data_IF_906612504948
#
_entry.id   IF_906612504948
#
_cell.length_a   1.000
_cell.length_b   1.000
_cell.length_c   1.000
_cell.angle_alpha   90.00
_cell.angle_beta   90.00
_cell.angle_gamma   90.00
#
_symmetry.space_group_name_H-M   'P 1'
#
loop_
_entity.id
_entity.type
_entity.pdbx_description
1 polymer ?
2 water ?
#
# COMPACT_ATOMS: atom_id res chain seq x y z
N UNK A 23 -22.92 66.40 -5.17
CA UNK A 23 -23.97 65.69 -4.39
C UNK A 23 -24.36 64.36 -5.04
N UNK A 24 -24.36 64.34 -6.38
CA UNK A 24 -24.71 63.13 -7.13
C UNK A 24 -23.58 62.12 -6.97
N UNK A 25 -22.34 62.59 -7.08
CA UNK A 25 -21.17 61.74 -6.93
C UNK A 25 -21.26 61.05 -5.59
N UNK A 26 -21.56 61.83 -4.55
CA UNK A 26 -21.68 61.31 -3.21
C UNK A 26 -22.77 60.25 -3.06
N UNK A 27 -23.98 60.58 -3.52
CA UNK A 27 -25.09 59.65 -3.39
C UNK A 27 -24.86 58.34 -4.10
N UNK A 28 -24.43 58.40 -5.36
CA UNK A 28 -24.19 57.18 -6.11
C UNK A 28 -22.95 56.45 -5.55
N UNK A 29 -21.99 57.21 -5.03
CA UNK A 29 -20.77 56.63 -4.50
C UNK A 29 -20.98 55.90 -3.18
N UNK A 30 -21.75 56.52 -2.30
CA UNK A 30 -22.06 55.95 -0.98
C UNK A 30 -22.98 54.75 -1.14
N UNK A 31 -23.88 54.85 -2.10
CA UNK A 31 -24.80 53.76 -2.34
C UNK A 31 -24.03 52.52 -2.84
N UNK A 32 -23.06 52.75 -3.73
CA UNK A 32 -22.27 51.63 -4.24
C UNK A 32 -21.35 51.10 -3.13
N UNK A 33 -20.87 52.01 -2.28
CA UNK A 33 -19.99 51.67 -1.18
C UNK A 33 -20.69 50.71 -0.23
N UNK A 34 -22.01 50.86 -0.14
CA UNK A 34 -22.83 50.03 0.71
C UNK A 34 -22.99 48.62 0.11
N UNK A 35 -23.09 48.54 -1.22
CA UNK A 35 -23.17 47.24 -1.89
C UNK A 35 -21.81 46.57 -1.67
N UNK A 36 -20.73 47.34 -1.71
CA UNK A 36 -19.40 46.79 -1.47
C UNK A 36 -19.30 46.19 -0.06
N UNK A 37 -19.89 46.89 0.92
CA UNK A 37 -19.84 46.45 2.31
C UNK A 37 -20.56 45.12 2.48
N UNK A 38 -21.62 44.92 1.71
CA UNK A 38 -22.33 43.66 1.79
C UNK A 38 -21.48 42.48 1.36
N UNK A 39 -20.56 42.70 0.44
CA UNK A 39 -19.68 41.62 0.01
C UNK A 39 -18.72 41.28 1.14
N UNK A 40 -18.32 42.27 1.93
CA UNK A 40 -17.42 42.01 3.05
C UNK A 40 -18.13 41.09 4.04
N UNK A 41 -19.41 41.39 4.28
CA UNK A 41 -20.21 40.57 5.17
C UNK A 41 -20.33 39.17 4.59
N UNK A 42 -20.59 39.04 3.29
CA UNK A 42 -20.70 37.70 2.69
C UNK A 42 -19.41 36.89 2.86
N UNK A 43 -18.27 37.53 2.57
CA UNK A 43 -16.97 36.90 2.74
C UNK A 43 -16.85 36.38 4.17
N UNK A 44 -17.18 37.24 5.13
CA UNK A 44 -17.10 36.88 6.53
C UNK A 44 -18.00 35.70 6.91
N UNK A 45 -19.20 35.64 6.37
CA UNK A 45 -20.12 34.56 6.71
C UNK A 45 -19.71 33.24 6.05
N UNK A 46 -19.22 33.32 4.81
CA UNK A 46 -18.78 32.11 4.12
C UNK A 46 -17.60 31.48 4.88
N UNK A 47 -16.68 32.31 5.33
CA UNK A 47 -15.50 31.86 6.06
C UNK A 47 -15.89 31.29 7.44
N UNK A 48 -16.79 31.99 8.15
CA UNK A 48 -17.26 31.52 9.45
C UNK A 48 -17.94 30.16 9.31
N UNK A 49 -18.79 30.01 8.29
CA UNK A 49 -19.48 28.75 8.08
C UNK A 49 -18.49 27.59 7.98
N UNK A 50 -17.48 27.76 7.15
CA UNK A 50 -16.46 26.75 6.96
C UNK A 50 -15.60 26.51 8.22
N UNK A 51 -15.31 27.56 8.97
CA UNK A 51 -14.51 27.43 10.18
C UNK A 51 -15.31 26.67 11.23
N UNK A 52 -16.64 26.77 11.13
CA UNK A 52 -17.51 26.08 12.06
C UNK A 52 -17.40 24.59 11.77
N UNK A 53 -17.37 24.25 10.49
CA UNK A 53 -17.25 22.83 10.11
C UNK A 53 -15.85 22.34 10.54
N UNK A 54 -14.82 23.15 10.31
CA UNK A 54 -13.49 22.72 10.73
C UNK A 54 -13.45 22.48 12.25
N UNK A 55 -14.14 23.34 13.02
CA UNK A 55 -14.17 23.23 14.46
C UNK A 55 -14.85 21.92 14.86
N UNK A 56 -15.94 21.58 14.18
CA UNK A 56 -16.63 20.32 14.48
C UNK A 56 -15.71 19.13 14.28
N UNK A 57 -14.95 19.14 13.18
CA UNK A 57 -14.01 18.06 12.92
C UNK A 57 -12.89 18.02 13.98
N UNK A 58 -12.45 19.19 14.45
CA UNK A 58 -11.40 19.26 15.48
C UNK A 58 -11.88 18.74 16.84
N UNK A 59 -13.15 18.95 17.16
CA UNK A 59 -13.71 18.47 18.42
C UNK A 59 -13.82 16.93 18.39
N UNK A 60 -14.13 16.38 17.22
CA UNK A 60 -14.19 14.93 17.11
C UNK A 60 -12.77 14.35 17.26
N UNK A 61 -11.79 15.04 16.67
CA UNK A 61 -10.39 14.60 16.77
C UNK A 61 -9.95 14.62 18.23
N UNK A 62 -10.36 15.65 18.97
CA UNK A 62 -9.96 15.78 20.38
C UNK A 62 -10.55 14.62 21.18
N UNK A 63 -11.83 14.35 20.94
CA UNK A 63 -12.52 13.28 21.61
C UNK A 63 -11.82 11.92 21.31
N UNK A 64 -11.41 11.74 20.05
CA UNK A 64 -10.70 10.51 19.65
C UNK A 64 -9.34 10.41 20.34
N UNK A 65 -8.65 11.54 20.52
CA UNK A 65 -7.36 11.52 21.22
C UNK A 65 -7.58 11.11 22.69
N UNK A 66 -8.63 11.64 23.32
CA UNK A 66 -8.91 11.27 24.72
C UNK A 66 -9.16 9.77 24.78
N UNK A 67 -9.97 9.27 23.84
CA UNK A 67 -10.26 7.85 23.77
C UNK A 67 -9.01 6.99 23.57
N UNK A 68 -8.02 7.48 22.81
CA UNK A 68 -6.82 6.68 22.57
C UNK A 68 -5.89 6.60 23.77
N UNK A 69 -5.98 7.57 24.68
CA UNK A 69 -5.12 7.63 25.86
C UNK A 69 -5.62 6.65 26.91
N UNK A 70 -5.72 5.38 26.52
CA UNK A 70 -6.23 4.31 27.38
C UNK A 70 -5.41 3.05 27.11
N UNK A 71 -4.57 2.65 28.06
CA UNK A 71 -3.76 1.47 27.83
C UNK A 71 -4.54 0.18 27.61
N UNK A 72 -5.85 0.19 27.80
CA UNK A 72 -6.58 -1.05 27.55
C UNK A 72 -6.80 -1.22 26.05
N UNK A 73 -6.51 -0.18 25.27
CA UNK A 73 -6.68 -0.26 23.81
C UNK A 73 -5.60 -1.15 23.19
N UNK A 74 -5.98 -2.02 22.27
CA UNK A 74 -5.00 -2.86 21.58
C UNK A 74 -4.53 -2.04 20.35
N UNK A 75 -3.47 -2.49 19.67
CA UNK A 75 -3.04 -1.78 18.47
C UNK A 75 -4.14 -1.78 17.40
N UNK A 76 -4.97 -2.83 17.38
CA UNK A 76 -6.08 -2.89 16.41
C UNK A 76 -7.07 -1.75 16.70
N UNK A 77 -7.33 -1.51 17.99
CA UNK A 77 -8.20 -0.40 18.41
C UNK A 77 -7.58 0.93 17.96
N UNK A 78 -6.31 1.14 18.28
CA UNK A 78 -5.64 2.38 17.93
C UNK A 78 -5.57 2.59 16.42
N UNK A 79 -5.44 1.49 15.68
CA UNK A 79 -5.38 1.56 14.23
C UNK A 79 -6.72 2.11 13.72
N UNK A 80 -7.80 1.70 14.38
CA UNK A 80 -9.16 2.14 13.99
C UNK A 80 -9.38 3.61 14.35
N UNK A 81 -8.89 4.03 15.52
CA UNK A 81 -9.00 5.44 15.95
C UNK A 81 -8.18 6.31 14.98
N UNK A 82 -6.97 5.86 14.64
CA UNK A 82 -6.13 6.65 13.73
C UNK A 82 -6.77 6.84 12.36
N UNK A 83 -7.38 5.79 11.83
CA UNK A 83 -8.03 5.86 10.55
C UNK A 83 -9.07 6.98 10.58
N UNK A 84 -9.86 7.04 11.64
CA UNK A 84 -10.86 8.09 11.75
C UNK A 84 -10.24 9.48 11.93
N UNK A 85 -9.12 9.57 12.65
CA UNK A 85 -8.48 10.86 12.84
C UNK A 85 -8.03 11.33 11.45
N UNK A 86 -7.47 10.41 10.67
CA UNK A 86 -7.01 10.79 9.33
C UNK A 86 -8.15 11.26 8.42
N UNK A 87 -9.34 10.68 8.58
CA UNK A 87 -10.50 11.07 7.76
C UNK A 87 -10.92 12.50 8.14
N UNK A 88 -10.92 12.80 9.44
CA UNK A 88 -11.30 14.14 9.88
C UNK A 88 -10.30 15.19 9.37
N UNK A 89 -9.01 14.91 9.50
CA UNK A 89 -7.97 15.82 9.04
C UNK A 89 -8.06 16.07 7.54
N UNK A 90 -8.39 15.03 6.78
CA UNK A 90 -8.53 15.13 5.32
C UNK A 90 -9.76 15.97 4.94
N UNK A 91 -10.81 15.84 5.75
CA UNK A 91 -12.03 16.59 5.54
C UNK A 91 -11.69 18.07 5.80
N UNK A 92 -10.84 18.33 6.80
CA UNK A 92 -10.47 19.70 7.10
C UNK A 92 -9.69 20.27 5.91
N UNK A 93 -8.80 19.48 5.34
CA UNK A 93 -8.04 19.94 4.20
C UNK A 93 -8.94 20.14 2.97
N UNK A 94 -10.05 19.41 2.89
CA UNK A 94 -10.98 19.56 1.77
C UNK A 94 -11.67 20.90 1.89
N UNK A 95 -12.26 21.15 3.06
CA UNK A 95 -12.97 22.41 3.30
C UNK A 95 -12.03 23.60 3.09
N UNK A 96 -10.82 23.49 3.60
CA UNK A 96 -9.84 24.56 3.49
C UNK A 96 -9.48 24.85 2.05
N UNK A 97 -9.36 23.81 1.25
CA UNK A 97 -8.96 24.01 -0.13
C UNK A 97 -10.04 24.44 -1.11
N UNK A 98 -11.27 24.07 -0.85
CA UNK A 98 -12.35 24.36 -1.78
C UNK A 98 -13.41 25.40 -1.39
N UNK A 99 -13.51 25.78 -0.13
CA UNK A 99 -14.51 26.80 0.25
C UNK A 99 -14.24 28.10 -0.53
N UNK A 100 -15.28 28.67 -1.11
CA UNK A 100 -15.11 29.89 -1.89
C UNK A 100 -16.29 30.86 -1.89
N UNK A 101 -15.98 32.12 -2.14
CA UNK A 101 -16.99 33.17 -2.29
C UNK A 101 -16.47 33.95 -3.50
N UNK A 102 -17.28 33.98 -4.57
CA UNK A 102 -16.93 34.63 -5.83
C UNK A 102 -15.51 34.22 -6.30
N UNK A 103 -15.15 32.96 -6.03
CA UNK A 103 -13.85 32.45 -6.44
C UNK A 103 -12.72 32.59 -5.44
N UNK A 104 -12.91 33.40 -4.41
CA UNK A 104 -11.83 33.54 -3.43
C UNK A 104 -11.82 32.34 -2.46
N UNK A 105 -10.68 31.65 -2.38
CA UNK A 105 -10.52 30.47 -1.51
C UNK A 105 -10.17 31.06 -0.16
N UNK A 106 -11.21 31.40 0.60
CA UNK A 106 -11.06 32.10 1.89
C UNK A 106 -10.18 31.44 2.95
N UNK A 107 -10.05 30.13 2.93
CA UNK A 107 -9.23 29.49 3.97
C UNK A 107 -7.96 28.91 3.41
N UNK A 108 -7.73 29.13 2.12
CA UNK A 108 -6.57 28.58 1.45
C UNK A 108 -5.29 29.40 1.49
N UNK A 109 -5.35 30.68 1.84
CA UNK A 109 -4.12 31.46 1.89
C UNK A 109 -4.22 32.63 2.86
N UNK A 110 -3.06 33.20 3.22
CA UNK A 110 -3.05 34.39 4.06
C UNK A 110 -3.34 35.43 2.97
N UNK A 111 -4.36 36.25 3.16
CA UNK A 111 -4.70 37.22 2.14
C UNK A 111 -5.47 38.35 2.79
N UNK A 112 -4.95 39.57 2.64
CA UNK A 112 -5.60 40.75 3.20
C UNK A 112 -6.46 41.36 2.12
N UNK A 113 -7.78 41.18 2.22
CA UNK A 113 -8.73 41.70 1.27
C UNK A 113 -9.14 43.11 1.67
N UNK A 114 -9.03 44.07 0.76
CA UNK A 114 -9.41 45.43 1.08
C UNK A 114 -10.71 45.73 0.34
N UNK A 115 -11.67 46.32 1.06
CA UNK A 115 -12.95 46.66 0.45
C UNK A 115 -13.29 48.13 0.69
N UNK A 116 -13.54 48.88 -0.38
CA UNK A 116 -13.87 50.27 -0.24
C UNK A 116 -15.30 50.40 0.28
N UNK A 117 -15.44 51.08 1.41
CA UNK A 117 -16.74 51.26 2.05
C UNK A 117 -17.09 52.75 2.15
N UNK A 118 -16.32 53.59 1.46
CA UNK A 118 -16.57 55.02 1.42
C UNK A 118 -16.66 55.45 -0.06
N UNK A 119 -17.02 56.70 -0.32
CA UNK A 119 -17.10 57.15 -1.72
C UNK A 119 -15.76 57.56 -2.29
N UNK A 120 -14.73 57.66 -1.43
CA UNK A 120 -13.39 58.08 -1.85
C UNK A 120 -12.26 57.04 -1.74
N UNK A 121 -11.16 57.27 -2.47
CA UNK A 121 -10.03 56.34 -2.47
C UNK A 121 -9.55 56.14 -1.02
N UNK A 122 -9.19 54.92 -0.66
CA UNK A 122 -8.66 54.69 0.68
C UNK A 122 -9.64 54.55 1.84
N UNK A 123 -10.92 54.78 1.61
CA UNK A 123 -11.92 54.63 2.67
C UNK A 123 -12.31 53.13 2.66
N UNK A 124 -11.47 52.33 3.32
CA UNK A 124 -11.62 50.89 3.30
C UNK A 124 -11.54 50.18 4.67
N UNK A 125 -11.91 48.90 4.66
CA UNK A 125 -11.85 48.01 5.83
C UNK A 125 -11.16 46.76 5.27
N UNK A 126 -10.12 46.26 5.94
CA UNK A 126 -9.44 45.07 5.49
C UNK A 126 -9.97 43.82 6.17
N UNK A 127 -9.98 42.72 5.43
CA UNK A 127 -10.37 41.43 6.00
C UNK A 127 -9.08 40.59 5.93
N UNK A 128 -8.57 40.18 7.08
CA UNK A 128 -7.34 39.39 7.07
C UNK A 128 -7.61 37.90 7.06
N UNK A 129 -7.61 37.32 5.86
CA UNK A 129 -7.84 35.89 5.73
C UNK A 129 -6.54 35.14 6.03
N UNK A 130 -6.68 33.94 6.60
CA UNK A 130 -5.54 33.12 6.94
C UNK A 130 -5.65 31.69 6.43
N UNK A 131 -4.52 31.13 6.02
CA UNK A 131 -4.49 29.74 5.54
C UNK A 131 -4.69 28.84 6.75
N UNK A 132 -5.82 28.14 6.77
CA UNK A 132 -6.16 27.24 7.86
C UNK A 132 -6.31 25.84 7.29
N UNK A 133 -5.38 24.95 7.60
CA UNK A 133 -5.46 23.57 7.12
C UNK A 133 -4.74 22.69 8.16
N UNK A 134 -4.69 21.39 7.95
CA UNK A 134 -4.05 20.53 8.97
C UNK A 134 -2.58 20.85 9.22
N UNK A 135 -1.90 21.37 8.19
CA UNK A 135 -0.49 21.73 8.33
C UNK A 135 -0.30 23.01 9.15
N UNK A 136 -1.03 24.06 8.83
CA UNK A 136 -0.88 25.32 9.59
C UNK A 136 -1.46 25.17 11.00
N UNK A 137 -2.29 24.16 11.21
CA UNK A 137 -2.86 23.93 12.54
C UNK A 137 -1.93 23.06 13.37
N UNK A 138 -0.85 22.60 12.72
CA UNK A 138 0.15 21.77 13.37
C UNK A 138 -0.28 20.34 13.67
N UNK A 139 -1.13 19.77 12.83
CA UNK A 139 -1.62 18.43 13.10
C UNK A 139 -1.42 17.43 11.98
N UNK A 140 -0.71 17.77 10.91
CA UNK A 140 -0.61 16.75 9.86
C UNK A 140 0.20 15.52 10.27
N UNK A 141 0.95 15.60 11.36
CA UNK A 141 1.68 14.41 11.81
C UNK A 141 0.99 13.81 13.05
N UNK A 142 -0.20 14.30 13.39
CA UNK A 142 -0.91 13.75 14.55
C UNK A 142 -1.11 12.22 14.41
N UNK A 143 -0.56 11.42 15.34
CA UNK A 143 -0.71 9.96 15.23
C UNK A 143 -0.78 9.24 16.60
N UNK A 144 -1.79 8.38 16.79
CA UNK A 144 -1.95 7.67 18.06
C UNK A 144 -1.64 6.18 18.02
N UNK A 145 -1.06 5.71 16.92
CA UNK A 145 -0.75 4.31 16.77
C UNK A 145 0.53 3.95 17.51
N UNK A 146 0.79 2.65 17.61
CA UNK A 146 2.00 2.15 18.24
C UNK A 146 2.59 1.10 17.29
N UNK A 147 3.90 0.89 17.37
CA UNK A 147 4.61 -0.07 16.51
C UNK A 147 4.26 -1.54 16.74
N UNK A 148 4.14 -2.27 15.65
CA UNK A 148 3.88 -3.70 15.75
C UNK A 148 5.25 -4.36 15.72
N UNK A 149 5.36 -5.59 16.22
CA UNK A 149 6.62 -6.31 16.16
C UNK A 149 6.51 -7.00 14.80
N UNK A 150 7.41 -6.66 13.90
CA UNK A 150 7.37 -7.18 12.54
C UNK A 150 8.24 -8.41 12.26
N UNK A 151 7.62 -9.45 11.70
CA UNK A 151 8.32 -10.68 11.38
C UNK A 151 7.91 -11.14 10.00
N UNK A 152 8.65 -12.11 9.46
CA UNK A 152 8.33 -12.57 8.13
C UNK A 152 8.59 -14.07 7.98
N UNK A 153 7.92 -14.68 7.01
CA UNK A 153 8.09 -16.10 6.73
C UNK A 153 8.39 -16.25 5.25
N UNK A 154 9.46 -16.94 4.92
CA UNK A 154 9.86 -17.15 3.53
C UNK A 154 8.82 -17.98 2.78
N UNK A 155 8.41 -17.50 1.61
CA UNK A 155 7.44 -18.21 0.79
C UNK A 155 8.17 -19.27 -0.04
N UNK A 156 7.70 -20.51 0.03
CA UNK A 156 8.29 -21.61 -0.72
C UNK A 156 7.24 -22.31 -1.57
N UNK A 157 7.71 -23.31 -2.30
CA UNK A 157 6.86 -24.12 -3.16
C UNK A 157 7.39 -25.54 -3.09
N UNK A 158 6.56 -26.50 -3.50
CA UNK A 158 6.95 -27.90 -3.49
C UNK A 158 7.29 -28.37 -4.89
N UNK A 159 8.55 -28.74 -5.09
CA UNK A 159 9.05 -29.20 -6.38
C UNK A 159 9.84 -30.50 -6.25
N UNK A 160 9.58 -31.45 -7.15
CA UNK A 160 10.29 -32.72 -7.14
C UNK A 160 11.75 -32.54 -7.53
N UNK A 161 12.64 -33.14 -6.74
CA UNK A 161 14.08 -33.07 -6.99
C UNK A 161 14.63 -34.47 -6.80
N UNK A 162 15.94 -34.60 -6.72
CA UNK A 162 16.53 -35.92 -6.56
C UNK A 162 17.06 -36.26 -5.17
N UNK A 163 18.30 -36.72 -5.19
CA UNK A 163 19.07 -37.15 -4.04
C UNK A 163 20.10 -38.03 -4.75
N UNK A 164 21.26 -38.23 -4.14
CA UNK A 164 22.28 -39.05 -4.78
C UNK A 164 21.85 -40.50 -4.97
N UNK A 165 20.63 -40.82 -4.52
CA UNK A 165 20.09 -42.17 -4.64
C UNK A 165 19.65 -42.45 -6.08
N UNK A 166 20.55 -43.04 -6.84
CA UNK A 166 20.28 -43.37 -8.23
C UNK A 166 19.27 -44.49 -8.34
N UNK A 167 18.67 -44.61 -9.52
CA UNK A 167 17.69 -45.67 -9.76
C UNK A 167 18.42 -46.94 -10.20
N UNK A 168 18.38 -47.95 -9.34
CA UNK A 168 19.04 -49.23 -9.58
C UNK A 168 18.07 -50.22 -10.20
N UNK A 169 18.14 -50.37 -11.52
CA UNK A 169 17.26 -51.28 -12.23
C UNK A 169 18.03 -52.50 -12.73
N UNK A 170 19.24 -52.70 -12.21
CA UNK A 170 20.07 -53.83 -12.61
C UNK A 170 19.47 -55.18 -12.20
N UNK A 171 18.59 -55.17 -11.20
CA UNK A 171 17.96 -56.40 -10.74
C UNK A 171 16.82 -56.86 -11.63
N UNK A 172 16.20 -55.92 -12.34
CA UNK A 172 15.09 -56.23 -13.22
C UNK A 172 15.65 -56.83 -14.52
N UNK A 173 16.21 -58.02 -14.41
CA UNK A 173 16.81 -58.74 -15.53
C UNK A 173 15.82 -59.68 -16.24
N UNK A 174 16.36 -60.51 -17.12
CA UNK A 174 15.54 -61.44 -17.87
C UNK A 174 14.72 -62.33 -16.94
N UNK A 175 15.35 -62.91 -15.92
CA UNK A 175 14.63 -63.79 -15.00
C UNK A 175 13.57 -63.05 -14.20
N UNK A 176 13.90 -61.84 -13.77
CA UNK A 176 12.97 -61.05 -12.99
C UNK A 176 11.77 -60.63 -13.82
N UNK A 177 12.01 -60.20 -15.06
CA UNK A 177 10.92 -59.79 -15.94
C UNK A 177 10.05 -61.00 -16.29
N UNK A 178 10.70 -62.15 -16.49
CA UNK A 178 9.95 -63.37 -16.82
C UNK A 178 9.10 -63.74 -15.60
N UNK A 179 9.70 -63.72 -14.42
CA UNK A 179 9.00 -64.07 -13.18
C UNK A 179 7.75 -63.24 -12.95
N UNK A 180 7.82 -61.94 -13.26
CA UNK A 180 6.72 -61.03 -13.07
C UNK A 180 5.65 -61.04 -14.15
N UNK A 181 6.06 -61.33 -15.38
CA UNK A 181 5.14 -61.34 -16.51
C UNK A 181 4.70 -62.70 -16.98
N UNK A 182 5.49 -63.73 -16.67
CA UNK A 182 5.15 -65.07 -17.11
C UNK A 182 5.59 -65.46 -18.53
N UNK A 183 6.40 -64.61 -19.17
CA UNK A 183 6.87 -64.95 -20.50
C UNK A 183 8.08 -65.87 -20.44
N UNK A 184 8.35 -66.62 -21.51
CA UNK A 184 9.50 -67.52 -21.51
C UNK A 184 10.38 -67.40 -22.77
N UNK A 185 9.78 -66.97 -23.89
CA UNK A 185 10.46 -66.83 -25.17
C UNK A 185 11.26 -65.55 -25.34
N UNK A 186 12.53 -65.71 -25.71
CA UNK A 186 13.41 -64.57 -25.92
C UNK A 186 14.08 -64.12 -24.66
N UNK A 187 14.90 -63.08 -24.80
CA UNK A 187 15.61 -62.50 -23.67
C UNK A 187 15.03 -61.10 -23.51
N UNK A 188 14.28 -60.90 -22.42
CA UNK A 188 13.67 -59.60 -22.18
C UNK A 188 14.59 -58.71 -21.38
N UNK A 189 14.44 -57.40 -21.60
CA UNK A 189 15.24 -56.39 -20.89
C UNK A 189 14.56 -55.03 -20.82
N UNK A 190 15.06 -54.20 -19.91
CA UNK A 190 14.56 -52.84 -19.74
C UNK A 190 15.22 -52.01 -20.87
N UNK A 191 14.43 -51.59 -21.85
CA UNK A 191 14.97 -50.84 -22.98
C UNK A 191 15.78 -49.63 -22.54
N UNK A 192 17.07 -49.66 -22.87
CA UNK A 192 17.97 -48.58 -22.51
C UNK A 192 18.23 -48.51 -21.02
N UNK A 193 17.68 -49.45 -20.26
CA UNK A 193 17.87 -49.42 -18.82
C UNK A 193 17.30 -48.12 -18.26
N UNK A 194 16.41 -47.52 -19.05
CA UNK A 194 15.80 -46.25 -18.69
C UNK A 194 14.51 -46.37 -17.88
N UNK A 195 14.26 -45.33 -17.08
CA UNK A 195 13.07 -45.25 -16.23
C UNK A 195 12.38 -43.87 -16.46
N UNK A 196 11.06 -43.86 -16.47
CA UNK A 196 10.34 -42.62 -16.65
C UNK A 196 9.54 -42.28 -15.39
N UNK A 197 9.37 -40.98 -15.15
CA UNK A 197 8.66 -40.51 -13.96
C UNK A 197 7.46 -39.61 -14.23
N UNK A 198 6.40 -39.82 -13.45
CA UNK A 198 5.18 -39.03 -13.54
C UNK A 198 5.07 -38.23 -12.25
N UNK A 199 5.15 -36.90 -12.36
CA UNK A 199 5.07 -36.02 -11.20
C UNK A 199 3.68 -36.02 -10.55
N UNK A 200 2.65 -36.09 -11.39
CA UNK A 200 1.27 -36.10 -10.94
C UNK A 200 0.98 -37.07 -9.79
N UNK A 201 1.52 -38.28 -9.90
CA UNK A 201 1.26 -39.30 -8.89
C UNK A 201 2.48 -40.02 -8.31
N UNK A 202 3.66 -39.42 -8.46
CA UNK A 202 4.86 -40.02 -7.91
C UNK A 202 4.96 -41.51 -8.31
N UNK A 203 4.84 -41.76 -9.62
CA UNK A 203 4.91 -43.12 -10.20
C UNK A 203 6.17 -43.28 -11.07
N UNK A 204 6.48 -44.54 -11.44
CA UNK A 204 7.63 -44.85 -12.28
C UNK A 204 7.25 -45.84 -13.39
N UNK A 205 7.94 -45.75 -14.53
CA UNK A 205 7.62 -46.59 -15.69
C UNK A 205 8.84 -47.00 -16.51
N UNK A 206 8.77 -48.19 -17.13
CA UNK A 206 9.85 -48.68 -17.98
C UNK A 206 9.23 -49.30 -19.23
N UNK A 207 10.06 -49.48 -20.25
CA UNK A 207 9.66 -50.12 -21.50
C UNK A 207 10.43 -51.43 -21.52
N UNK A 208 9.71 -52.51 -21.79
CA UNK A 208 10.31 -53.84 -21.83
C UNK A 208 10.34 -54.33 -23.27
N UNK A 209 11.48 -54.88 -23.68
CA UNK A 209 11.62 -55.42 -25.02
C UNK A 209 12.42 -56.71 -25.04
N UNK A 210 12.38 -57.43 -26.16
CA UNK A 210 13.13 -58.66 -26.26
C UNK A 210 12.29 -59.93 -26.39
N UNK A 211 11.08 -59.93 -25.84
CA UNK A 211 10.24 -61.11 -25.93
C UNK A 211 9.97 -61.43 -27.39
N UNK A 212 9.93 -62.73 -27.68
CA UNK A 212 9.68 -63.21 -29.02
C UNK A 212 8.49 -64.16 -29.02
N UNK A 213 8.16 -64.66 -30.20
CA UNK A 213 7.06 -65.60 -30.34
C UNK A 213 5.75 -65.03 -29.81
N UNK A 214 5.03 -65.87 -29.08
CA UNK A 214 3.75 -65.47 -28.51
C UNK A 214 3.94 -64.51 -27.33
N UNK A 215 5.17 -64.37 -26.86
CA UNK A 215 5.44 -63.49 -25.74
C UNK A 215 5.78 -62.06 -26.21
N UNK A 216 5.92 -61.87 -27.52
CA UNK A 216 6.23 -60.56 -28.08
C UNK A 216 5.21 -59.53 -27.57
N UNK A 217 3.97 -59.97 -27.40
CA UNK A 217 2.91 -59.09 -26.93
C UNK A 217 3.16 -58.49 -25.55
N UNK A 218 4.19 -58.98 -24.85
CA UNK A 218 4.51 -58.47 -23.53
C UNK A 218 5.52 -57.34 -23.67
N UNK A 219 5.89 -57.03 -24.91
CA UNK A 219 6.82 -55.93 -25.16
C UNK A 219 6.01 -54.64 -25.09
N UNK A 220 6.39 -53.75 -24.17
CA UNK A 220 5.68 -52.50 -24.01
C UNK A 220 6.05 -51.78 -22.71
N UNK A 221 5.15 -50.97 -22.18
CA UNK A 221 5.44 -50.21 -20.95
C UNK A 221 4.73 -50.74 -19.70
N UNK A 222 5.47 -50.81 -18.60
CA UNK A 222 4.97 -51.30 -17.30
C UNK A 222 5.33 -50.35 -16.15
N UNK A 223 4.47 -50.31 -15.13
CA UNK A 223 4.74 -49.49 -13.95
C UNK A 223 5.66 -50.30 -13.06
N UNK A 224 6.59 -49.61 -12.40
CA UNK A 224 7.54 -50.28 -11.51
C UNK A 224 7.54 -49.64 -10.13
N UNK A 225 7.96 -50.40 -9.13
CA UNK A 225 8.02 -49.93 -7.76
C UNK A 225 9.46 -49.62 -7.38
N UNK A 226 9.68 -48.44 -6.80
CA UNK A 226 11.02 -48.03 -6.39
C UNK A 226 11.08 -48.02 -4.87
N UNK A 227 11.98 -48.80 -4.30
CA UNK A 227 12.14 -48.87 -2.85
C UNK A 227 12.67 -47.51 -2.39
N UNK A 228 12.72 -47.29 -1.08
CA UNK A 228 13.25 -46.03 -0.56
C UNK A 228 14.75 -46.12 -0.72
N UNK A 229 15.13 -46.77 -1.82
CA UNK A 229 16.50 -46.95 -2.24
C UNK A 229 16.41 -47.11 -3.75
N UNK A 230 17.55 -47.10 -4.45
CA UNK A 230 17.53 -47.22 -5.90
C UNK A 230 16.63 -48.31 -6.46
N UNK A 231 16.68 -49.47 -5.82
CA UNK A 231 15.91 -50.67 -6.20
C UNK A 231 14.59 -50.53 -6.97
N UNK A 232 14.62 -50.77 -8.27
CA UNK A 232 13.43 -50.73 -9.12
C UNK A 232 12.96 -52.17 -9.31
N UNK A 233 11.65 -52.41 -9.23
CA UNK A 233 11.12 -53.77 -9.38
C UNK A 233 9.78 -53.84 -10.10
N UNK A 234 9.47 -55.00 -10.66
CA UNK A 234 8.19 -55.24 -11.33
C UNK A 234 7.42 -56.18 -10.42
N UNK A 235 6.16 -55.87 -10.16
CA UNK A 235 5.34 -56.71 -9.29
C UNK A 235 4.72 -57.90 -10.06
N UNK A 236 4.54 -59.00 -9.35
CA UNK A 236 3.96 -60.22 -9.94
C UNK A 236 2.64 -59.85 -10.60
N UNK A 237 2.29 -60.56 -11.66
CA UNK A 237 1.04 -60.30 -12.36
C UNK A 237 1.09 -59.07 -13.25
N UNK A 238 2.27 -58.46 -13.36
CA UNK A 238 2.48 -57.27 -14.17
C UNK A 238 1.91 -57.38 -15.58
N UNK A 239 1.36 -56.28 -16.09
CA UNK A 239 0.78 -56.23 -17.44
C UNK A 239 1.04 -54.86 -18.08
N UNK A 240 1.45 -54.86 -19.34
CA UNK A 240 1.73 -53.59 -20.01
C UNK A 240 0.55 -52.62 -20.03
N UNK A 241 0.86 -51.35 -19.80
CA UNK A 241 -0.14 -50.29 -19.81
C UNK A 241 0.29 -49.23 -20.81
N UNK A 242 -0.36 -48.07 -20.74
CA UNK A 242 -0.03 -46.97 -21.63
C UNK A 242 0.87 -46.02 -20.85
N UNK A 243 1.99 -45.64 -21.44
CA UNK A 243 2.90 -44.73 -20.77
C UNK A 243 2.19 -43.40 -20.58
N UNK A 244 1.95 -43.00 -19.32
CA UNK A 244 1.27 -41.74 -19.02
C UNK A 244 1.93 -40.53 -19.67
N UNK A 245 1.12 -39.71 -20.34
CA UNK A 245 1.63 -38.51 -20.98
C UNK A 245 2.22 -37.65 -19.87
N UNK A 246 3.23 -36.86 -20.21
CA UNK A 246 3.88 -36.03 -19.20
C UNK A 246 5.07 -36.81 -18.67
N UNK A 247 5.17 -38.07 -19.10
CA UNK A 247 6.26 -38.95 -18.71
C UNK A 247 7.59 -38.26 -18.98
N UNK A 248 8.60 -38.58 -18.18
CA UNK A 248 9.91 -37.98 -18.35
C UNK A 248 10.97 -38.80 -17.64
N UNK A 249 12.06 -39.06 -18.35
CA UNK A 249 13.17 -39.86 -17.82
C UNK A 249 13.91 -39.22 -16.64
N UNK A 250 13.96 -39.96 -15.53
CA UNK A 250 14.65 -39.53 -14.32
C UNK A 250 15.65 -40.62 -13.97
N UNK A 251 16.85 -40.25 -13.57
CA UNK A 251 17.87 -41.24 -13.26
C UNK A 251 18.14 -41.47 -11.78
N UNK A 252 17.46 -40.71 -10.92
CA UNK A 252 17.64 -40.85 -9.49
C UNK A 252 16.26 -40.76 -8.88
N UNK A 253 16.12 -41.17 -7.62
CA UNK A 253 14.82 -41.11 -6.96
C UNK A 253 14.30 -39.69 -6.86
N UNK A 254 13.02 -39.50 -7.19
CA UNK A 254 12.39 -38.20 -7.13
C UNK A 254 11.89 -37.96 -5.71
N UNK A 255 11.86 -36.70 -5.30
CA UNK A 255 11.43 -36.35 -3.95
C UNK A 255 11.10 -34.85 -3.87
N UNK A 256 9.96 -34.54 -3.26
CA UNK A 256 9.52 -33.16 -3.11
C UNK A 256 10.20 -32.38 -1.99
N UNK A 257 10.75 -31.22 -2.34
CA UNK A 257 11.41 -30.36 -1.35
C UNK A 257 11.08 -28.90 -1.63
N UNK A 258 10.88 -28.15 -0.57
CA UNK A 258 10.53 -26.73 -0.65
C UNK A 258 11.55 -25.89 -1.40
N UNK A 259 11.07 -25.11 -2.36
CA UNK A 259 11.93 -24.26 -3.14
C UNK A 259 11.49 -22.80 -3.03
N UNK A 260 12.40 -21.92 -2.59
CA UNK A 260 12.06 -20.50 -2.44
C UNK A 260 11.41 -19.98 -3.72
N UNK A 261 10.31 -19.26 -3.57
CA UNK A 261 9.62 -18.71 -4.72
C UNK A 261 10.62 -17.88 -5.50
N UNK A 262 10.57 -18.00 -6.82
CA UNK A 262 11.47 -17.30 -7.71
C UNK A 262 11.08 -15.85 -7.93
N UNK A 263 12.01 -14.94 -7.67
CA UNK A 263 11.76 -13.52 -7.86
C UNK A 263 12.23 -13.11 -9.25
N UNK A 264 11.27 -12.69 -10.07
CA UNK A 264 11.56 -12.30 -11.45
C UNK A 264 12.45 -11.08 -11.63
N UNK A 265 13.02 -10.99 -12.83
CA UNK A 265 13.89 -9.88 -13.19
C UNK A 265 13.12 -8.56 -13.14
N UNK A 266 11.91 -8.56 -13.68
CA UNK A 266 11.12 -7.34 -13.67
C UNK A 266 10.73 -6.86 -12.27
N UNK A 267 10.64 -7.78 -11.30
CA UNK A 267 10.31 -7.39 -9.93
C UNK A 267 11.56 -6.72 -9.38
N UNK A 268 12.71 -7.37 -9.58
CA UNK A 268 13.99 -6.80 -9.11
C UNK A 268 14.23 -5.45 -9.78
N UNK A 269 13.99 -5.37 -11.09
CA UNK A 269 14.18 -4.12 -11.81
C UNK A 269 13.19 -3.04 -11.37
N UNK A 270 12.00 -3.43 -10.93
CA UNK A 270 11.02 -2.45 -10.48
C UNK A 270 11.50 -1.82 -9.17
N UNK A 271 12.09 -2.64 -8.31
CA UNK A 271 12.63 -2.16 -7.04
C UNK A 271 13.76 -1.17 -7.29
N UNK A 272 14.69 -1.55 -8.18
CA UNK A 272 15.83 -0.69 -8.49
C UNK A 272 15.35 0.63 -9.09
N UNK A 273 14.47 0.56 -10.08
CA UNK A 273 13.95 1.78 -10.67
C UNK A 273 13.36 2.63 -9.55
N UNK A 274 12.78 1.94 -8.55
CA UNK A 274 12.15 2.59 -7.42
C UNK A 274 13.07 3.06 -6.30
N UNK A 275 14.36 3.13 -6.60
CA UNK A 275 15.33 3.59 -5.61
C UNK A 275 15.91 2.58 -4.63
N UNK A 276 15.63 1.29 -4.80
CA UNK A 276 16.17 0.31 -3.87
C UNK A 276 17.62 0.04 -4.28
N UNK A 277 18.49 -0.24 -3.32
CA UNK A 277 19.89 -0.51 -3.63
C UNK A 277 19.99 -1.72 -4.59
N UNK A 278 20.87 -1.63 -5.58
CA UNK A 278 21.05 -2.71 -6.57
C UNK A 278 21.45 -4.05 -5.97
N UNK A 279 22.46 -4.05 -5.11
CA UNK A 279 22.89 -5.30 -4.50
C UNK A 279 21.73 -5.92 -3.71
N UNK A 280 21.13 -5.15 -2.81
CA UNK A 280 20.01 -5.66 -2.00
C UNK A 280 18.84 -6.18 -2.86
N UNK A 281 18.44 -5.39 -3.85
CA UNK A 281 17.33 -5.79 -4.73
C UNK A 281 17.64 -7.08 -5.50
N UNK A 282 18.90 -7.25 -5.88
CA UNK A 282 19.30 -8.43 -6.64
C UNK A 282 19.14 -9.69 -5.78
N UNK A 283 19.27 -9.54 -4.46
CA UNK A 283 19.14 -10.66 -3.56
C UNK A 283 17.78 -10.69 -2.86
N UNK A 284 16.77 -10.11 -3.51
CA UNK A 284 15.41 -10.04 -2.96
C UNK A 284 14.79 -11.41 -2.69
N UNK A 285 13.97 -11.48 -1.65
CA UNK A 285 13.32 -12.73 -1.26
C UNK A 285 11.83 -12.50 -0.98
N UNK A 286 10.97 -13.34 -1.57
CA UNK A 286 9.54 -13.20 -1.33
C UNK A 286 9.22 -13.72 0.08
N UNK A 287 8.43 -12.96 0.82
CA UNK A 287 8.07 -13.35 2.18
C UNK A 287 6.63 -13.01 2.49
N UNK A 288 6.13 -13.61 3.56
CA UNK A 288 4.77 -13.35 4.03
C UNK A 288 4.94 -12.63 5.37
N UNK A 289 4.35 -11.43 5.47
CA UNK A 289 4.46 -10.64 6.68
C UNK A 289 3.59 -11.12 7.83
N UNK A 290 4.06 -10.84 9.04
CA UNK A 290 3.37 -11.21 10.27
C UNK A 290 3.56 -10.00 11.22
N UNK A 291 2.52 -9.65 11.98
CA UNK A 291 2.57 -8.50 12.90
C UNK A 291 2.05 -8.90 14.27
N UNK A 292 2.90 -8.78 15.28
CA UNK A 292 2.54 -9.16 16.64
C UNK A 292 2.30 -7.91 17.52
N UNK A 293 1.20 -7.88 18.28
CA UNK A 293 0.95 -6.71 19.11
C UNK A 293 1.52 -6.77 20.52
N UNK A 294 1.34 -5.70 21.29
CA UNK A 294 1.90 -5.62 22.63
C UNK A 294 1.48 -6.73 23.60
N UNK A 295 0.38 -7.40 23.28
CA UNK A 295 -0.11 -8.49 24.13
C UNK A 295 0.41 -9.86 23.67
N UNK A 296 1.06 -9.90 22.51
CA UNK A 296 1.57 -11.18 22.02
C UNK A 296 0.76 -11.78 20.88
N UNK A 297 -0.42 -11.22 20.63
CA UNK A 297 -1.27 -11.68 19.53
C UNK A 297 -0.65 -11.33 18.18
N UNK A 298 -0.67 -12.30 17.26
CA UNK A 298 -0.06 -12.21 15.94
C UNK A 298 -1.05 -12.40 14.80
N UNK A 299 -0.99 -11.55 13.79
CA UNK A 299 -1.86 -11.71 12.62
C UNK A 299 -0.99 -11.69 11.37
N UNK A 300 -1.40 -12.41 10.33
CA UNK A 300 -0.65 -12.45 9.08
C UNK A 300 -0.92 -11.19 8.27
N UNK A 301 0.12 -10.69 7.60
CA UNK A 301 -0.02 -9.50 6.78
C UNK A 301 -0.07 -9.90 5.32
N UNK A 302 0.35 -9.02 4.42
CA UNK A 302 0.36 -9.34 3.00
C UNK A 302 1.70 -9.91 2.56
N UNK A 303 1.99 -9.80 1.27
CA UNK A 303 3.26 -10.30 0.73
C UNK A 303 4.24 -9.14 0.57
N UNK A 304 5.52 -9.47 0.53
CA UNK A 304 6.53 -8.44 0.35
C UNK A 304 7.84 -9.01 -0.14
N UNK A 305 8.66 -8.12 -0.71
CA UNK A 305 9.98 -8.49 -1.19
C UNK A 305 10.97 -7.91 -0.20
N UNK A 306 11.68 -8.82 0.47
CA UNK A 306 12.66 -8.46 1.47
C UNK A 306 14.02 -8.24 0.81
N UNK A 307 14.47 -6.99 0.81
CA UNK A 307 15.74 -6.62 0.19
C UNK A 307 16.59 -5.95 1.26
N UNK A 308 17.73 -6.56 1.57
CA UNK A 308 18.57 -6.02 2.62
C UNK A 308 17.78 -6.26 3.89
N UNK A 309 17.52 -5.21 4.65
CA UNK A 309 16.73 -5.38 5.86
C UNK A 309 15.40 -4.65 5.75
N UNK A 310 15.03 -4.30 4.52
CA UNK A 310 13.78 -3.59 4.32
C UNK A 310 12.74 -4.47 3.59
N UNK A 311 11.47 -4.14 3.77
CA UNK A 311 10.38 -4.88 3.18
C UNK A 311 9.63 -3.99 2.21
N UNK A 312 9.44 -4.44 0.97
CA UNK A 312 8.71 -3.63 -0.01
C UNK A 312 7.44 -4.37 -0.43
N UNK A 313 6.28 -3.73 -0.20
CA UNK A 313 5.00 -4.35 -0.52
C UNK A 313 4.96 -4.90 -1.95
N UNK A 314 4.32 -6.06 -2.10
CA UNK A 314 4.20 -6.71 -3.39
C UNK A 314 2.96 -7.58 -3.47
N UNK A 315 2.54 -7.88 -4.70
CA UNK A 315 1.40 -8.73 -4.96
C UNK A 315 1.99 -10.08 -5.41
N UNK A 316 1.29 -11.17 -5.13
CA UNK A 316 1.79 -12.49 -5.51
C UNK A 316 0.69 -13.44 -5.96
N UNK A 317 0.78 -13.92 -7.19
CA UNK A 317 -0.20 -14.86 -7.74
C UNK A 317 0.24 -16.27 -7.40
N UNK A 318 -0.28 -16.81 -6.31
CA UNK A 318 0.05 -18.16 -5.86
C UNK A 318 0.02 -19.15 -7.02
N UNK A 319 -1.02 -19.06 -7.85
CA UNK A 319 -1.17 -19.96 -8.98
C UNK A 319 -0.05 -19.88 -10.03
N UNK A 320 0.45 -18.67 -10.28
CA UNK A 320 1.49 -18.47 -11.29
C UNK A 320 2.91 -18.27 -10.76
N UNK A 321 3.04 -17.53 -9.67
CA UNK A 321 4.35 -17.25 -9.12
C UNK A 321 4.76 -15.89 -9.61
N UNK A 322 3.81 -15.20 -10.25
CA UNK A 322 4.04 -13.85 -10.74
C UNK A 322 4.07 -12.92 -9.55
N UNK A 323 5.14 -12.13 -9.46
CA UNK A 323 5.28 -11.19 -8.35
C UNK A 323 5.25 -9.78 -8.93
N UNK A 324 4.54 -8.89 -8.25
CA UNK A 324 4.45 -7.50 -8.70
C UNK A 324 4.82 -6.55 -7.57
N UNK A 325 5.95 -5.85 -7.72
CA UNK A 325 6.39 -4.90 -6.72
C UNK A 325 5.47 -3.67 -6.74
N UNK A 326 4.95 -3.29 -5.58
CA UNK A 326 4.10 -2.11 -5.54
C UNK A 326 4.98 -0.86 -5.54
N UNK A 327 4.69 0.08 -6.44
CA UNK A 327 5.46 1.31 -6.53
C UNK A 327 4.58 2.54 -6.72
N UNK A 328 5.13 3.70 -6.36
CA UNK A 328 4.41 4.95 -6.46
C UNK A 328 5.02 5.86 -7.50
N UNK A 329 4.17 6.39 -8.37
CA UNK A 329 4.61 7.28 -9.43
C UNK A 329 4.39 8.75 -9.04
N UNK A 330 5.26 9.62 -9.52
CA UNK A 330 5.17 11.03 -9.20
C UNK A 330 6.11 11.86 -10.09
N UNK A 331 6.02 13.19 -9.99
CA UNK A 331 6.89 14.07 -10.76
C UNK A 331 7.93 14.68 -9.82
N UNK A 332 9.19 14.38 -10.04
CA UNK A 332 10.29 14.86 -9.21
C UNK A 332 10.50 16.36 -9.31
N UNK A 333 11.28 16.90 -8.38
CA UNK A 333 11.57 18.32 -8.38
C UNK A 333 12.32 18.75 -9.64
N UNK A 334 12.99 17.80 -10.29
CA UNK A 334 13.72 18.13 -11.52
C UNK A 334 12.78 18.10 -12.73
N UNK A 335 11.49 17.89 -12.47
CA UNK A 335 10.51 17.87 -13.54
C UNK A 335 10.20 16.54 -14.21
N UNK A 336 11.04 15.54 -14.03
CA UNK A 336 10.79 14.26 -14.69
C UNK A 336 9.90 13.30 -13.89
N UNK A 337 9.43 12.26 -14.57
CA UNK A 337 8.58 11.25 -13.94
C UNK A 337 9.42 10.09 -13.41
N UNK A 338 9.23 9.75 -12.14
CA UNK A 338 9.95 8.66 -11.49
C UNK A 338 8.96 7.81 -10.69
N UNK A 339 9.47 6.72 -10.10
CA UNK A 339 8.67 5.85 -9.26
C UNK A 339 9.46 5.58 -7.98
N UNK A 340 8.74 5.24 -6.91
CA UNK A 340 9.36 4.92 -5.63
C UNK A 340 8.77 3.60 -5.12
N UNK A 341 9.62 2.71 -4.63
CA UNK A 341 9.16 1.42 -4.12
C UNK A 341 8.42 1.67 -2.82
N UNK A 342 7.28 1.00 -2.67
CA UNK A 342 6.43 1.13 -1.49
C UNK A 342 6.98 0.30 -0.33
N UNK A 343 7.74 0.92 0.56
CA UNK A 343 8.29 0.21 1.71
C UNK A 343 7.24 0.06 2.84
N UNK A 344 7.36 -0.99 3.64
CA UNK A 344 6.46 -1.16 4.77
C UNK A 344 7.14 -0.51 5.96
N UNK A 345 6.53 0.56 6.46
CA UNK A 345 7.10 1.27 7.60
C UNK A 345 6.07 2.10 8.34
N UNK A 346 6.36 3.39 8.53
CA UNK A 346 5.46 4.28 9.24
C UNK A 346 5.46 3.95 10.73
N UNK A 347 4.58 4.60 11.48
CA UNK A 347 4.53 4.38 12.91
C UNK A 347 4.20 2.93 13.26
N UNK A 348 3.18 2.36 12.61
CA UNK A 348 2.81 0.99 12.95
C UNK A 348 3.72 -0.11 12.43
N UNK A 349 4.48 0.18 11.37
CA UNK A 349 5.38 -0.82 10.81
C UNK A 349 4.83 -1.57 9.61
N UNK A 350 3.54 -1.36 9.31
CA UNK A 350 2.89 -1.99 8.17
C UNK A 350 2.25 -0.97 7.23
N UNK A 351 2.71 0.28 7.30
CA UNK A 351 2.16 1.33 6.44
C UNK A 351 3.03 1.52 5.20
N UNK A 352 2.39 1.68 4.05
CA UNK A 352 3.14 1.85 2.82
C UNK A 352 3.66 3.26 2.71
N UNK A 353 4.99 3.41 2.77
CA UNK A 353 5.63 4.72 2.66
C UNK A 353 6.66 4.72 1.53
N UNK A 354 7.11 5.90 1.14
CA UNK A 354 8.12 6.03 0.10
C UNK A 354 9.12 7.08 0.56
N UNK A 355 10.36 6.92 0.13
CA UNK A 355 11.41 7.86 0.49
C UNK A 355 11.85 8.57 -0.77
N UNK A 356 11.67 9.89 -0.81
CA UNK A 356 12.03 10.71 -1.97
C UNK A 356 12.90 11.91 -1.60
N UNK A 357 14.11 11.93 -2.15
CA UNK A 357 15.08 13.00 -1.94
C UNK A 357 15.25 13.50 -0.52
N UNK A 358 15.49 12.58 0.40
CA UNK A 358 15.72 12.97 1.78
C UNK A 358 14.52 13.07 2.71
N UNK A 359 13.35 12.67 2.23
CA UNK A 359 12.13 12.74 3.04
C UNK A 359 11.26 11.52 2.81
N UNK A 360 10.49 11.15 3.84
CA UNK A 360 9.60 9.99 3.79
C UNK A 360 8.12 10.44 3.83
N UNK A 361 7.33 9.91 2.91
CA UNK A 361 5.92 10.23 2.78
C UNK A 361 5.05 8.99 2.74
N UNK A 362 3.77 9.16 3.06
CA UNK A 362 2.85 8.03 2.95
C UNK A 362 2.72 7.79 1.46
N UNK A 363 2.77 6.53 1.04
CA UNK A 363 2.66 6.21 -0.37
C UNK A 363 1.41 6.81 -1.00
N UNK A 364 0.27 6.61 -0.36
CA UNK A 364 -1.00 7.12 -0.88
C UNK A 364 -0.99 8.64 -1.10
N UNK A 365 -0.22 9.39 -0.30
CA UNK A 365 -0.17 10.84 -0.45
C UNK A 365 0.81 11.31 -1.52
N UNK A 366 1.87 10.55 -1.75
CA UNK A 366 2.85 10.92 -2.76
C UNK A 366 2.38 10.57 -4.20
N UNK A 367 1.41 9.67 -4.31
CA UNK A 367 0.92 9.26 -5.63
C UNK A 367 0.40 10.42 -6.48
N UNK A 368 1.01 10.59 -7.66
CA UNK A 368 0.60 11.65 -8.56
C UNK A 368 1.10 13.01 -8.14
N UNK A 369 1.79 13.11 -7.01
CA UNK A 369 2.28 14.41 -6.58
C UNK A 369 3.39 15.00 -7.46
N UNK A 370 3.37 16.32 -7.61
CA UNK A 370 4.37 17.03 -8.43
C UNK A 370 5.25 17.88 -7.54
N UNK A 371 6.38 17.34 -7.12
CA UNK A 371 7.32 18.04 -6.24
C UNK A 371 7.98 19.26 -6.86
N UNK A 372 7.75 19.42 -8.16
CA UNK A 372 8.26 20.55 -8.90
C UNK A 372 7.27 21.70 -8.70
N UNK A 373 5.99 21.40 -8.89
CA UNK A 373 4.93 22.39 -8.71
C UNK A 373 4.59 22.66 -7.25
N UNK A 374 4.75 21.66 -6.39
CA UNK A 374 4.45 21.78 -4.96
C UNK A 374 5.54 21.08 -4.16
N UNK A 375 6.67 21.76 -3.94
CA UNK A 375 7.81 21.22 -3.20
C UNK A 375 7.42 20.67 -1.83
N UNK A 376 6.42 21.31 -1.23
CA UNK A 376 5.96 20.93 0.08
C UNK A 376 4.79 19.95 0.12
N UNK A 377 5.03 18.82 0.79
CA UNK A 377 4.03 17.79 0.99
C UNK A 377 4.31 17.27 2.39
N UNK A 378 3.26 17.07 3.18
CA UNK A 378 3.42 16.56 4.53
C UNK A 378 4.18 15.22 4.60
N UNK A 379 5.13 15.14 5.52
CA UNK A 379 5.90 13.89 5.68
C UNK A 379 5.12 12.89 6.54
N UNK A 380 5.39 11.59 6.39
CA UNK A 380 4.68 10.59 7.19
C UNK A 380 5.05 10.73 8.67
N UNK A 381 4.10 10.42 9.55
CA UNK A 381 4.36 10.50 10.98
C UNK A 381 5.47 9.48 11.23
N UNK A 382 6.43 9.88 12.04
CA UNK A 382 7.56 9.00 12.34
C UNK A 382 7.39 8.30 13.66
N UNK A 383 6.60 8.87 14.56
CA UNK A 383 6.40 8.24 15.85
C UNK A 383 5.04 8.62 16.40
N UNK A 384 4.70 8.03 17.54
CA UNK A 384 3.45 8.32 18.21
C UNK A 384 3.56 9.74 18.74
N UNK A 385 2.50 10.54 18.57
CA UNK A 385 2.48 11.93 19.04
C UNK A 385 2.52 12.08 20.55
N UNK A 386 3.38 12.98 21.02
CA UNK A 386 3.52 13.27 22.46
C UNK A 386 2.61 14.45 22.83
N UNK A 387 1.92 14.35 23.96
CA UNK A 387 1.01 15.42 24.39
C UNK A 387 0.07 15.85 23.28
N UNK A 388 -0.60 14.88 22.63
CA UNK A 388 -1.50 15.27 21.55
C UNK A 388 -2.62 16.26 21.88
N UNK A 389 -3.17 16.21 23.08
CA UNK A 389 -4.29 17.08 23.44
C UNK A 389 -3.87 18.54 23.53
N UNK A 390 -2.64 18.78 23.97
CA UNK A 390 -2.11 20.14 24.05
C UNK A 390 -2.07 20.69 22.61
N UNK A 391 -1.70 19.83 21.66
CA UNK A 391 -1.59 20.25 20.26
C UNK A 391 -2.95 20.47 19.63
N UNK A 392 -3.89 19.57 19.90
CA UNK A 392 -5.23 19.72 19.35
C UNK A 392 -5.84 20.98 19.96
N UNK A 393 -5.59 21.20 21.25
CA UNK A 393 -6.11 22.41 21.89
C UNK A 393 -5.53 23.69 21.27
N UNK A 394 -4.24 23.68 20.92
CA UNK A 394 -3.65 24.88 20.32
C UNK A 394 -4.38 25.18 19.01
N UNK A 395 -4.63 24.13 18.22
CA UNK A 395 -5.31 24.30 16.94
C UNK A 395 -6.73 24.87 17.09
N UNK A 396 -7.46 24.39 18.09
CA UNK A 396 -8.81 24.87 18.35
C UNK A 396 -8.78 26.36 18.71
N UNK A 397 -7.73 26.78 19.40
CA UNK A 397 -7.60 28.18 19.81
C UNK A 397 -7.31 29.06 18.58
N UNK A 398 -6.55 28.53 17.62
CA UNK A 398 -6.24 29.25 16.39
C UNK A 398 -7.56 29.49 15.63
N UNK A 399 -8.39 28.45 15.56
CA UNK A 399 -9.65 28.57 14.86
C UNK A 399 -10.62 29.54 15.56
N UNK A 400 -10.65 29.50 16.88
CA UNK A 400 -11.54 30.40 17.60
C UNK A 400 -11.08 31.86 17.46
N UNK A 401 -9.78 32.06 17.38
CA UNK A 401 -9.22 33.40 17.25
C UNK A 401 -9.61 34.02 15.90
N UNK A 402 -9.63 33.20 14.86
CA UNK A 402 -9.96 33.69 13.54
C UNK A 402 -11.45 33.93 13.48
N UNK A 403 -12.24 33.10 14.15
CA UNK A 403 -13.69 33.28 14.14
C UNK A 403 -14.05 34.59 14.84
N UNK A 404 -13.35 34.89 15.93
CA UNK A 404 -13.61 36.12 16.68
C UNK A 404 -13.31 37.33 15.80
N UNK A 405 -12.11 37.37 15.23
CA UNK A 405 -11.74 38.48 14.34
C UNK A 405 -12.73 38.70 13.19
N UNK A 406 -13.24 37.63 12.59
CA UNK A 406 -14.19 37.76 11.50
C UNK A 406 -15.51 38.34 12.00
N UNK A 407 -15.91 37.96 13.21
CA UNK A 407 -17.14 38.49 13.77
C UNK A 407 -16.97 39.98 14.03
N UNK A 408 -15.79 40.40 14.51
CA UNK A 408 -15.59 41.82 14.76
C UNK A 408 -15.55 42.63 13.45
N UNK A 409 -14.96 42.07 12.39
CA UNK A 409 -14.90 42.82 11.13
C UNK A 409 -16.29 42.87 10.50
N UNK A 410 -17.14 41.91 10.86
CA UNK A 410 -18.50 41.88 10.36
C UNK A 410 -19.27 43.03 11.03
N UNK A 411 -18.98 43.29 12.29
CA UNK A 411 -19.64 44.40 12.97
C UNK A 411 -19.21 45.74 12.37
N UNK A 412 -17.96 45.84 11.92
CA UNK A 412 -17.45 47.07 11.32
C UNK A 412 -18.13 47.32 9.96
N UNK A 413 -18.40 46.25 9.20
CA UNK A 413 -19.06 46.44 7.91
C UNK A 413 -20.49 46.84 8.11
N UNK A 414 -21.13 46.26 9.12
CA UNK A 414 -22.52 46.55 9.44
C UNK A 414 -22.68 47.99 9.90
N UNK A 415 -21.73 48.47 10.69
CA UNK A 415 -21.81 49.85 11.18
C UNK A 415 -21.60 50.81 10.01
N UNK A 416 -20.75 50.41 9.04
CA UNK A 416 -20.52 51.26 7.88
C UNK A 416 -21.81 51.33 7.05
N UNK A 417 -22.49 50.21 6.88
CA UNK A 417 -23.73 50.19 6.11
C UNK A 417 -24.76 51.10 6.74
N UNK A 418 -24.80 51.10 8.08
CA UNK A 418 -25.73 51.95 8.81
C UNK A 418 -25.42 53.43 8.60
N UNK A 419 -24.14 53.79 8.73
CA UNK A 419 -23.74 55.18 8.56
C UNK A 419 -23.90 55.69 7.13
N UNK A 420 -23.73 54.79 6.17
CA UNK A 420 -23.85 55.15 4.76
C UNK A 420 -25.30 55.40 4.44
N UNK A 421 -26.16 54.62 5.09
CA UNK A 421 -27.59 54.75 4.87
C UNK A 421 -28.12 56.08 5.35
N UNK A 422 -27.62 56.52 6.49
CA UNK A 422 -28.06 57.81 7.03
C UNK A 422 -27.53 58.95 6.21
N UNK A 423 -26.26 58.89 5.85
CA UNK A 423 -25.67 59.97 5.07
C UNK A 423 -26.44 60.15 3.76
N UNK A 424 -26.77 59.06 3.10
CA UNK A 424 -27.51 59.10 1.85
C UNK A 424 -28.90 59.68 2.08
N UNK A 425 -29.54 59.28 3.16
CA UNK A 425 -30.88 59.77 3.47
C UNK A 425 -30.94 61.28 3.56
N UNK A 426 -29.96 61.87 4.26
CA UNK A 426 -29.94 63.31 4.42
C UNK A 426 -29.60 64.06 3.12
N UNK A 427 -28.78 63.46 2.25
CA UNK A 427 -28.42 64.11 0.98
C UNK A 427 -29.60 64.11 0.01
N UNK A 428 -30.42 63.07 0.09
CA UNK A 428 -31.58 62.89 -0.80
C UNK A 428 -32.85 63.55 -0.27
#
# INVERSE_FOLDING_TARGET
>A
MGSSHHHHHHSSGLVPRGSHMASTANIKGLTQASRNANDGISIAQTTEGALNEINNNLQRVRELAVQSANSTNSQSDLDSIQAEITQRLNEIDRVSGQTQFNGVKVLAQDNTLTIQVGANDGETIDIDLKQINSQTLGLDSLNVQKAYDVKDTAVTTKVYANNGTTLDVSGLDDAAIKAATGGTNGTASVTGGAVKFDADNNKYFVTIGGFTGADAAKNGDYEVNVATDGTVTLAAGATKTTMPAGATTKTEVQELKDTPAVVSADAKNALIAGGVDATDANGAELVKMSYTDKNGKTIEGGYALKAGDKYYAADYDEATGAIKAKTTSYTAADGTTKTAANQLGGVDGKTEVVTIDGKTYNASKAAGHDFKAQPELAEAAAKTTENPLQKIDAALAQVDALRSDLGAVQNRFNSAITNLGNTVNNLSEAR
#
